data_IF_570848223132
#
_entry.id   IF_570848223132
#
_cell.length_a   1.000
_cell.length_b   1.000
_cell.length_c   1.000
_cell.angle_alpha   90.00
_cell.angle_beta   90.00
_cell.angle_gamma   90.00
#
_symmetry.space_group_name_H-M   'P 1'
#
loop_
_entity.id
_entity.type
_entity.pdbx_description
1 polymer ?
#
# COMPACT_ATOMS: atom_id res chain seq x y z
N UNK A 1 17.15 19.64 -1.20
CA UNK A 1 17.71 20.17 0.23
C UNK A 1 18.79 19.77 0.01
N UNK A 2 20.25 20.24 0.98
CA UNK A 2 21.45 20.32 1.30
C UNK A 2 21.89 20.05 2.31
N UNK A 3 22.72 19.68 2.64
CA UNK A 3 22.83 19.16 4.31
C UNK A 3 23.52 20.32 4.96
N UNK A 4 23.65 21.35 5.13
CA UNK A 4 24.28 22.22 5.94
C UNK A 4 25.32 21.80 7.15
N UNK A 5 25.07 20.85 8.21
CA UNK A 5 25.73 20.71 8.61
C UNK A 5 25.52 18.65 9.70
N UNK A 6 26.43 18.13 10.00
CA UNK A 6 25.67 16.86 9.90
C UNK A 6 24.35 16.90 11.50
N UNK A 7 23.72 15.78 11.50
CA UNK A 7 22.65 15.82 12.34
C UNK A 7 23.11 15.98 14.23
N UNK A 8 22.84 16.51 14.40
CA UNK A 8 23.51 16.77 15.93
C UNK A 8 23.09 15.89 16.97
N UNK A 9 23.74 15.43 17.86
CA UNK A 9 23.36 14.04 18.53
C UNK A 9 22.80 12.81 17.73
N UNK A 10 22.31 12.22 18.24
CA UNK A 10 21.70 10.78 18.08
C UNK A 10 20.98 10.83 16.51
N UNK A 11 20.61 12.20 16.33
CA UNK A 11 19.08 12.35 15.05
C UNK A 11 20.37 12.28 13.79
N UNK A 12 19.02 11.66 12.92
CA UNK A 12 19.19 11.12 11.73
C UNK A 12 18.13 11.62 11.12
N UNK A 13 18.09 11.51 9.24
CA UNK A 13 17.39 11.71 8.30
C UNK A 13 15.74 10.85 8.69
N UNK A 14 14.94 11.28 8.41
CA UNK A 14 13.72 9.97 7.82
C UNK A 14 14.19 8.95 7.00
N UNK A 15 14.82 9.38 6.33
CA UNK A 15 15.27 7.91 5.59
C UNK A 15 15.98 7.17 5.87
N UNK A 16 17.03 7.65 6.76
CA UNK A 16 18.25 6.86 7.67
C UNK A 16 17.45 6.09 8.95
N UNK A 17 16.70 6.70 9.32
CA UNK A 17 15.44 6.40 10.37
C UNK A 17 14.46 4.81 9.77
N UNK A 18 13.93 5.42 8.54
CA UNK A 18 13.33 4.31 8.08
C UNK A 18 13.81 2.90 7.21
N UNK A 19 14.77 3.21 6.88
CA UNK A 19 15.71 2.41 6.83
C UNK A 19 16.48 1.63 7.44
N UNK A 20 17.05 2.02 8.49
CA UNK A 20 17.08 0.90 9.77
C UNK A 20 15.93 0.49 10.33
N UNK A 21 14.72 1.11 10.56
CA UNK A 21 13.75 0.29 11.05
C UNK A 21 13.61 -0.74 9.75
N UNK A 22 13.58 -0.81 8.72
CA UNK A 22 13.28 -1.80 8.00
C UNK A 22 14.88 -3.05 8.07
N UNK A 23 15.61 -2.11 8.55
CA UNK A 23 16.72 -3.53 8.76
C UNK A 23 16.20 -4.43 9.73
N UNK A 24 16.06 -3.69 10.74
CA UNK A 24 15.69 -4.93 12.12
C UNK A 24 14.36 -5.21 11.68
N UNK A 25 13.11 -4.57 11.02
CA UNK A 25 11.90 -5.27 10.72
C UNK A 25 12.11 -6.77 10.18
N UNK A 26 13.23 -6.78 9.21
CA UNK A 26 13.40 -7.36 8.16
C UNK A 26 14.14 -9.21 9.15
N UNK A 27 15.03 -8.60 10.03
CA UNK A 27 15.34 -9.36 10.72
C UNK A 27 14.52 -10.29 11.76
N UNK A 28 13.27 -9.70 12.13
CA UNK A 28 12.14 -10.05 12.91
C UNK A 28 11.06 -10.61 12.15
N UNK A 29 11.10 -10.89 11.08
CA UNK A 29 10.21 -11.58 10.23
C UNK A 29 10.26 -13.03 10.02
N UNK A 30 11.33 -13.89 10.33
CA UNK A 30 11.76 -15.16 10.39
C UNK A 30 10.76 -15.91 10.97
N UNK A 31 10.57 -16.59 10.62
CA UNK A 31 9.30 -17.59 11.27
C UNK A 31 7.64 -17.14 11.86
N UNK A 32 7.67 -15.77 10.70
CA UNK A 32 6.38 -14.95 11.36
C UNK A 32 5.97 -15.02 10.16
N UNK A 33 6.72 -13.97 8.86
CA UNK A 33 6.05 -13.23 7.83
C UNK A 33 7.23 -13.73 7.00
N UNK A 34 6.86 -14.84 5.59
CA UNK A 34 7.57 -14.62 4.34
C UNK A 34 7.17 -14.23 3.10
N UNK A 35 7.14 -14.66 2.26
CA UNK A 35 6.31 -13.96 1.17
C UNK A 35 5.03 -14.51 0.61
N UNK A 36 4.53 -13.19 1.16
CA UNK A 36 2.71 -13.32 1.29
C UNK A 36 2.03 -13.36 0.47
N UNK A 37 0.44 -13.38 0.04
CA UNK A 37 -0.19 -12.63 -0.83
C UNK A 37 -1.38 -12.15 -0.02
N UNK A 38 -0.74 -10.83 -0.34
CA UNK A 38 -1.67 -9.75 0.46
C UNK A 38 -2.95 -9.61 -0.74
N UNK A 39 -4.30 -9.06 0.17
CA UNK A 39 -5.55 -8.42 -1.07
C UNK A 39 -6.00 -7.17 -0.54
N UNK A 40 -5.32 -6.17 -1.47
CA UNK A 40 -5.67 -4.85 -1.04
C UNK A 40 -6.66 -4.51 -2.17
N UNK A 41 -7.61 -4.04 -1.08
CA UNK A 41 -8.70 -2.71 -2.00
C UNK A 41 -7.87 -1.59 -2.51
N UNK A 42 -8.09 -1.54 -4.25
CA UNK A 42 -8.26 -0.54 -4.62
C UNK A 42 -9.21 0.72 -5.19
N UNK A 43 -9.18 1.98 -4.57
CA UNK A 43 -10.45 2.64 -5.09
C UNK A 43 -10.62 3.22 -6.48
N UNK A 44 -11.34 3.41 -7.14
CA UNK A 44 -11.58 4.11 -8.35
C UNK A 44 -10.71 5.26 -8.24
N UNK A 45 -9.87 5.42 -8.85
CA UNK A 45 -8.94 6.46 -9.28
C UNK A 45 -9.32 7.15 -10.52
N UNK A 46 -8.99 8.58 -10.31
CA UNK A 46 -8.99 9.38 -11.50
C UNK A 46 -8.00 8.90 -12.66
N UNK A 47 -7.92 9.38 -14.14
CA UNK A 47 -6.90 9.34 -14.65
C UNK A 47 -6.79 7.67 -14.95
N UNK A 48 -7.49 7.44 -14.92
CA UNK A 48 -7.46 5.58 -15.01
C UNK A 48 -9.56 5.42 -15.43
N UNK A 49 -8.92 3.75 -16.19
CA UNK A 49 -10.56 3.65 -17.30
C UNK A 49 -11.92 3.17 -16.02
N UNK A 50 -11.60 3.51 -14.97
CA UNK A 50 -12.12 3.19 -13.29
C UNK A 50 -12.68 4.86 -13.24
N UNK A 51 -12.47 5.63 -13.36
CA UNK A 51 -13.04 7.03 -13.41
C UNK A 51 -14.68 7.33 -13.59
N UNK A 52 -14.54 6.62 -15.37
CA UNK A 52 -15.75 6.51 -15.91
C UNK A 52 -17.00 4.95 -14.89
N UNK A 53 -16.84 5.18 -13.55
CA UNK A 53 -17.41 3.93 -12.95
C UNK A 53 -18.93 4.17 -12.84
N UNK A 54 -19.72 5.06 -12.90
CA UNK A 54 -21.39 5.56 -12.25
C UNK A 54 -21.49 7.08 -12.23
N UNK A 55 -21.94 6.89 -14.06
CA UNK A 55 -22.27 8.40 -14.74
C UNK A 55 -22.84 8.86 -14.11
N UNK A 56 -24.27 7.83 -13.84
CA UNK A 56 -25.64 8.59 -14.28
C UNK A 56 -26.25 8.77 -12.32
N UNK A 57 -25.89 7.83 -11.60
CA UNK A 57 -26.91 7.57 -10.37
C UNK A 57 -25.72 6.90 -9.50
N UNK A 58 -25.80 7.05 -8.19
CA UNK A 58 -25.45 6.29 -7.16
C UNK A 58 -26.33 5.29 -6.90
N UNK A 59 -25.74 4.14 -6.69
CA UNK A 59 -25.85 2.76 -6.54
C UNK A 59 -25.01 2.12 -5.43
N UNK A 60 -25.85 1.35 -4.49
CA UNK A 60 -25.03 0.93 -3.43
C UNK A 60 -25.72 -0.75 -3.76
N UNK A 61 -24.71 -1.40 -4.21
CA UNK A 61 -24.22 -3.02 -3.85
C UNK A 61 -24.74 -3.23 -2.46
N UNK A 62 -24.40 -2.85 -1.35
CA UNK A 62 -24.86 -3.38 -0.24
C UNK A 62 -26.26 -3.39 0.25
N UNK A 63 -26.67 -2.25 -0.27
CA UNK A 63 -28.44 -2.42 -0.38
C UNK A 63 -29.18 -3.57 -1.30
N UNK A 64 -28.45 -3.62 -2.33
CA UNK A 64 -28.85 -4.84 -3.83
C UNK A 64 -29.40 -3.76 -4.88
N UNK A 65 -28.92 -2.03 -4.92
CA UNK A 65 -29.26 -2.14 -5.98
C UNK A 65 -28.33 -1.89 -7.11
N UNK A 66 -27.22 -2.55 -7.06
CA UNK A 66 -26.74 -3.13 -8.52
C UNK A 66 -25.79 -4.64 -7.73
N UNK A 67 -24.87 -5.22 -8.66
CA UNK A 67 -24.26 -6.00 -8.33
C UNK A 67 -22.54 -5.48 -7.67
N UNK A 68 -21.99 -5.88 -7.13
CA UNK A 68 -21.11 -5.55 -6.51
C UNK A 68 -20.13 -6.21 -7.91
N UNK A 69 -19.25 -5.34 -8.07
CA UNK A 69 -17.86 -5.59 -9.49
C UNK A 69 -17.24 -4.41 -9.46
N UNK A 70 -16.02 -5.32 -8.62
CA UNK A 70 -14.33 -4.79 -8.53
C UNK A 70 -14.02 -3.89 -9.74
N UNK A 71 -13.60 -2.36 -9.46
CA UNK A 71 -13.67 -1.35 -9.88
C UNK A 71 -14.62 -0.74 -10.99
N UNK A 72 -15.75 -1.32 -10.59
CA UNK A 72 -17.30 -0.04 -11.17
C UNK A 72 -18.31 -0.14 -10.15
N UNK A 73 -18.79 -0.79 -9.28
CA UNK A 73 -19.63 -0.61 -8.17
C UNK A 73 -19.18 -0.53 -7.34
N UNK A 74 -18.03 -1.32 -6.80
CA UNK A 74 -17.04 -1.43 -5.43
C UNK A 74 -15.52 -1.06 -5.91
N UNK A 75 -14.52 -1.14 -5.22
CA UNK A 75 -13.32 -0.88 -5.44
C UNK A 75 -12.62 -2.29 -6.03
N UNK A 76 -11.29 -2.08 -6.67
CA UNK A 76 -10.97 -2.89 -7.26
C UNK A 76 -10.10 -4.17 -6.01
N UNK A 77 -10.21 -5.32 -6.23
CA UNK A 77 -9.25 -6.04 -5.21
C UNK A 77 -8.23 -6.90 -5.81
N UNK A 78 -7.01 -6.69 -5.84
CA UNK A 78 -5.90 -6.37 -6.13
C UNK A 78 -4.85 -7.45 -5.16
N UNK A 79 -4.23 -8.73 -5.55
CA UNK A 79 -3.22 -9.32 -5.35
C UNK A 79 -2.24 -9.00 -5.44
N UNK A 80 -1.27 -8.70 -4.14
CA UNK A 80 -0.11 -7.93 -4.38
C UNK A 80 0.73 -9.00 -3.28
N UNK A 81 1.98 -9.69 -4.05
CA UNK A 81 2.81 -10.14 -3.44
C UNK A 81 3.73 -9.38 -2.40
N UNK A 82 4.21 -10.00 -1.17
CA UNK A 82 4.88 -9.02 -0.55
C UNK A 82 6.32 -10.46 0.50
N UNK A 83 7.46 -9.61 -0.09
CA UNK A 83 8.46 -10.47 -0.01
C UNK A 83 9.12 -9.84 1.68
N UNK A 84 8.41 -10.20 2.52
CA UNK A 84 8.92 -9.33 4.01
C UNK A 84 10.11 -9.73 4.48
N UNK A 85 11.28 -10.87 4.29
CA UNK A 85 12.12 -11.01 4.31
C UNK A 85 13.50 -10.16 3.61
N UNK A 86 12.77 -9.45 2.42
CA UNK A 86 13.40 -9.31 1.70
C UNK A 86 13.44 -7.06 1.80
N UNK A 87 12.63 -6.95 2.87
CA UNK A 87 12.00 -5.51 2.90
C UNK A 87 13.21 -4.40 2.71
N UNK A 88 14.39 -4.86 3.78
CA UNK A 88 15.51 -4.08 3.47
C UNK A 88 16.27 -3.90 1.71
N UNK A 89 16.42 -4.69 1.19
CA UNK A 89 17.13 -4.74 0.02
C UNK A 89 16.36 -4.86 -1.11
N UNK A 90 15.03 -4.37 -0.87
CA UNK A 90 14.10 -3.72 -1.90
C UNK A 90 14.10 -2.22 -2.71
#
# INVERSE_FOLDING_TARGET
LAKATDPAWEARSDWDIFKGIAKKFTELTAGHLGVEKDVVTVPMLHDTPGELAQPFHVQDWKKGECDPLPGKTMPNLMVVERDYPNTYKK
#
